data_IF_044657635176
#
_entry.id   IF_044657635176
#
_cell.length_a   1.000
_cell.length_b   1.000
_cell.length_c   1.000
_cell.angle_alpha   90.00
_cell.angle_beta   90.00
_cell.angle_gamma   90.00
#
_symmetry.space_group_name_H-M   'P 1'
#
loop_
_entity.id
_entity.type
_entity.pdbx_description
1 polymer ?
#
# COMPACT_ATOMS: atom_id res chain seq x y z
N UNK A 1 -1.56 -25.97 -3.31
CA UNK A 1 -0.94 -25.38 -2.72
C UNK A 1 -1.36 -24.26 -1.14
N UNK A 2 -1.47 -24.59 -0.20
CA UNK A 2 -1.54 -23.49 0.96
C UNK A 2 -1.30 -22.69 0.90
N UNK A 3 -1.23 -21.14 0.97
CA UNK A 3 -0.68 -20.28 1.68
C UNK A 3 0.14 -20.51 2.75
N UNK A 4 1.52 -19.84 2.91
CA UNK A 4 2.07 -20.45 4.03
C UNK A 4 2.07 -19.50 5.34
N UNK A 5 1.92 -19.79 6.23
CA UNK A 5 1.80 -19.69 7.41
C UNK A 5 2.21 -18.77 8.06
N UNK A 6 2.11 -17.69 8.29
CA UNK A 6 2.54 -16.22 9.21
C UNK A 6 3.49 -15.31 7.98
N UNK A 7 3.02 -15.01 7.39
CA UNK A 7 3.29 -12.80 7.28
C UNK A 7 3.56 -12.40 8.94
N UNK A 8 4.72 -12.64 9.26
CA UNK A 8 5.24 -11.35 10.24
C UNK A 8 5.24 -10.22 9.22
N UNK A 9 4.86 -9.39 9.09
CA UNK A 9 5.26 -8.22 8.39
C UNK A 9 6.21 -7.24 9.94
N UNK A 10 7.32 -7.38 9.51
CA UNK A 10 8.18 -6.95 9.99
C UNK A 10 8.46 -5.87 10.26
N UNK A 11 8.14 -4.77 9.63
CA UNK A 11 8.29 -3.65 9.40
C UNK A 11 7.77 -2.35 9.05
N UNK A 12 7.30 -1.37 9.35
CA UNK A 12 6.63 0.02 8.89
C UNK A 12 7.44 0.63 7.57
N UNK A 13 6.44 0.19 6.85
CA UNK A 13 7.27 0.84 5.56
C UNK A 13 6.47 2.77 5.18
N UNK A 14 5.30 2.77 5.79
CA UNK A 14 5.42 4.40 6.68
C UNK A 14 4.06 4.73 6.61
N UNK A 15 3.61 5.77 6.47
CA UNK A 15 2.12 6.41 6.16
C UNK A 15 1.84 7.36 5.01
N UNK A 16 0.87 7.33 4.37
CA UNK A 16 0.19 7.98 2.93
C UNK A 16 -0.49 9.04 3.37
N UNK A 17 -0.09 10.26 2.23
CA UNK A 17 -0.62 10.99 2.06
C UNK A 17 -1.01 11.10 0.31
N UNK A 18 -2.29 11.24 -0.33
CA UNK A 18 -2.71 11.47 -1.53
C UNK A 18 -3.04 12.71 -1.97
N UNK A 19 -2.65 13.25 -3.16
CA UNK A 19 -3.28 14.31 -2.76
C UNK A 19 -3.37 14.63 -5.03
N UNK A 20 -4.60 14.90 -5.08
CA UNK A 20 -4.98 15.10 -6.37
C UNK A 20 -5.44 16.19 -6.93
N UNK A 21 -4.97 17.53 -7.96
CA UNK A 21 -5.59 18.29 -8.20
C UNK A 21 -5.48 19.73 -6.66
N UNK A 22 -4.55 19.44 -5.59
CA UNK A 22 -4.35 20.28 -4.69
C UNK A 22 -5.30 19.79 -3.64
N UNK A 23 -6.35 19.19 -3.85
CA UNK A 23 -7.28 18.34 -3.00
C UNK A 23 -6.83 17.18 -2.25
N UNK A 24 -6.20 17.40 -0.55
CA UNK A 24 -6.06 15.57 -0.07
C UNK A 24 -7.06 14.53 -0.47
N UNK A 25 -6.76 13.61 -1.39
CA UNK A 25 -8.09 12.37 -1.47
C UNK A 25 -8.17 11.59 -0.35
N UNK A 26 -6.98 11.50 -0.08
CA UNK A 26 -6.79 10.26 1.13
C UNK A 26 -5.59 10.34 2.17
N UNK A 27 -5.77 10.26 3.42
CA UNK A 27 -4.44 11.01 4.50
C UNK A 27 -4.67 10.32 5.48
N UNK A 28 -3.39 9.53 6.48
CA UNK A 28 -2.92 9.21 7.53
C UNK A 28 -3.17 9.85 8.26
N UNK A 29 -2.81 11.52 8.18
CA UNK A 29 -3.25 12.42 9.34
C UNK A 29 -4.15 12.44 10.28
N UNK A 30 -5.13 11.93 10.16
CA UNK A 30 -6.06 11.09 11.17
C UNK A 30 -5.56 10.70 12.50
N UNK A 31 -4.24 10.14 12.26
CA UNK A 31 -4.00 9.39 13.20
C UNK A 31 -3.07 10.24 14.04
N UNK A 32 -2.73 11.42 13.36
CA UNK A 32 -1.60 12.41 13.72
C UNK A 32 -1.31 12.54 15.02
N UNK A 33 -0.55 12.28 15.91
CA UNK A 33 -0.37 12.58 17.42
C UNK A 33 -0.57 11.97 18.14
N UNK A 34 -1.27 11.06 18.01
CA UNK A 34 -1.85 9.38 18.59
C UNK A 34 -0.85 8.87 19.30
N UNK A 35 -0.65 8.04 20.04
CA UNK A 35 0.26 7.09 20.22
C UNK A 35 0.51 5.86 19.06
N UNK A 36 1.95 5.76 18.97
CA UNK A 36 2.10 4.67 17.62
C UNK A 36 1.23 3.11 18.05
N UNK A 37 0.33 2.95 17.18
CA UNK A 37 -0.21 1.81 17.37
C UNK A 37 -0.44 1.15 15.60
N UNK A 38 -0.09 -0.31 15.71
CA UNK A 38 0.15 -1.13 14.30
C UNK A 38 -0.96 -0.70 13.21
N UNK A 39 -2.16 -0.74 14.09
CA UNK A 39 -3.43 -0.96 13.52
C UNK A 39 -3.86 0.58 12.82
N UNK A 40 -2.98 2.12 13.57
CA UNK A 40 -3.02 2.76 12.73
C UNK A 40 -2.34 3.08 11.03
N UNK A 41 -1.18 2.07 11.20
CA UNK A 41 -0.44 2.11 10.16
C UNK A 41 -1.23 1.82 8.63
N UNK A 42 -0.89 2.68 7.98
CA UNK A 42 -1.58 2.65 6.89
C UNK A 42 -1.11 1.54 5.60
N UNK A 43 0.55 1.15 5.22
CA UNK A 43 1.65 0.98 4.86
C UNK A 43 1.96 -0.49 5.79
N UNK A 44 1.69 -1.63 5.57
CA UNK A 44 2.51 -2.34 6.25
C UNK A 44 3.35 -3.31 5.32
N UNK A 45 4.28 -4.20 5.72
CA UNK A 45 5.37 -4.64 4.50
C UNK A 45 6.69 -4.91 5.14
N UNK A 46 7.48 -5.75 4.18
CA UNK A 46 8.74 -6.09 4.25
C UNK A 46 9.36 -6.57 2.76
N UNK A 47 10.74 -6.59 2.98
CA UNK A 47 11.40 -6.98 1.80
C UNK A 47 11.05 -8.21 1.05
N UNK A 48 11.14 -8.49 0.18
CA UNK A 48 10.94 -9.92 -0.66
C UNK A 48 11.54 -10.01 -1.62
N UNK A 49 12.61 -9.14 -2.13
CA UNK A 49 13.74 -9.42 -2.31
C UNK A 49 14.78 -7.97 -2.24
N UNK A 50 15.54 -8.06 -3.16
CA UNK A 50 16.73 -7.02 -2.69
C UNK A 50 15.96 -5.35 -3.62
N UNK A 51 15.25 -5.88 -4.51
CA UNK A 51 14.60 -4.90 -5.27
C UNK A 51 13.03 -4.55 -5.27
N UNK A 52 12.55 -6.03 -4.06
CA UNK A 52 11.02 -6.07 -4.27
C UNK A 52 10.53 -5.60 -2.64
N UNK A 53 9.48 -5.01 -2.38
CA UNK A 53 8.69 -4.92 -0.87
C UNK A 53 7.66 -5.35 -1.55
N UNK A 54 6.80 -6.29 -0.38
CA UNK A 54 5.24 -6.76 -0.25
C UNK A 54 5.06 -6.72 0.79
N UNK A 55 3.95 -6.23 0.59
CA UNK A 55 2.71 -5.75 1.88
C UNK A 55 1.50 -5.92 1.92
N UNK A 56 0.83 -4.81 2.56
CA UNK A 56 -0.78 -4.50 2.57
C UNK A 56 -0.64 -3.18 3.24
N UNK A 57 -1.97 -2.68 1.95
CA UNK A 57 -2.25 -1.05 2.38
C UNK A 57 -3.54 -0.71 2.89
N UNK A 58 -3.79 -0.01 3.30
CA UNK A 58 -5.39 0.52 3.75
C UNK A 58 -5.83 1.36 2.95
N UNK A 59 -6.79 1.09 2.24
CA UNK A 59 -7.57 2.43 1.71
C UNK A 59 -8.57 2.68 2.96
N UNK A 60 -7.86 4.05 3.37
CA UNK A 60 -8.96 4.65 4.62
C UNK A 60 -10.28 5.09 4.30
N UNK A 61 -10.21 5.52 2.81
CA UNK A 61 -11.39 6.11 2.26
C UNK A 61 -13.01 5.26 2.10
N UNK A 62 -12.19 3.85 1.99
CA UNK A 62 -13.38 2.49 1.59
C UNK A 62 -13.09 1.86 2.63
N UNK A 63 -12.04 1.74 3.55
CA UNK A 63 -12.17 1.22 4.29
C UNK A 63 -12.03 -0.72 4.09
N UNK A 64 -10.74 -0.53 3.47
CA UNK A 64 -10.19 -1.87 2.70
C UNK A 64 -9.01 -2.18 3.03
N UNK A 65 -8.53 -3.17 3.21
CA UNK A 65 -7.21 -3.67 3.12
C UNK A 65 -7.12 -4.48 1.63
N UNK A 66 -5.61 -4.34 0.75
CA UNK A 66 -5.02 -4.73 -0.03
C UNK A 66 -3.51 -5.00 -0.36
N UNK A 67 -3.20 -6.10 -0.80
CA UNK A 67 -1.80 -6.31 -1.26
C UNK A 67 -1.44 -5.32 -2.13
N UNK A 68 -0.07 -4.68 -1.63
CA UNK A 68 1.01 -3.95 -2.04
C UNK A 68 2.40 -4.34 -2.67
N UNK A 69 2.22 -4.09 -3.61
CA UNK A 69 3.83 -4.54 -4.11
C UNK A 69 4.77 -2.89 -4.70
N UNK A 70 5.60 -3.15 -3.68
CA UNK A 70 6.72 -1.85 -4.60
C UNK A 70 7.77 -2.01 -5.34
N UNK A 71 7.86 -2.12 -6.17
CA UNK A 71 9.48 -2.53 -6.71
C UNK A 71 10.48 -0.95 -7.29
N UNK A 72 11.85 -1.38 -6.98
CA UNK A 72 12.86 -0.59 -7.18
C UNK A 72 12.56 -0.42 -9.16
N UNK A 73 12.43 0.47 -9.63
CA UNK A 73 12.16 1.03 -11.23
C UNK A 73 13.98 1.08 -11.57
N UNK A 74 15.02 1.45 -11.23
CA UNK A 74 16.58 1.60 -11.25
C UNK A 74 16.88 1.43 -9.98
N UNK A 75 18.47 0.27 -9.60
CA UNK A 75 19.32 0.72 -8.84
C UNK A 75 19.85 2.14 -8.11
N UNK A 76 19.53 2.72 -8.86
CA UNK A 76 19.46 4.33 -8.02
C UNK A 76 18.93 4.69 -6.90
N UNK A 77 17.83 3.51 -6.70
CA UNK A 77 16.78 4.18 -5.37
C UNK A 77 16.01 5.24 -5.38
N UNK A 78 15.34 6.09 -6.49
CA UNK A 78 15.03 7.22 -6.48
C UNK A 78 13.30 7.29 -6.96
N UNK A 79 13.12 5.81 -7.67
CA UNK A 79 11.99 5.30 -8.45
C UNK A 79 11.44 4.39 -7.79
N UNK A 80 10.25 4.38 -7.75
CA UNK A 80 9.44 2.79 -7.20
C UNK A 80 8.50 2.92 -7.81
N UNK A 81 8.01 1.74 -8.32
CA UNK A 81 6.52 1.20 -8.74
C UNK A 81 5.65 1.05 -7.81
N UNK A 82 5.00 1.64 -7.36
CA UNK A 82 3.82 0.88 -6.83
C UNK A 82 2.65 -0.06 -7.43
N UNK A 83 2.12 -1.02 -7.09
CA UNK A 83 1.01 -1.72 -7.71
C UNK A 83 0.05 -2.31 -6.36
N UNK A 84 -1.33 -1.83 -6.93
CA UNK A 84 -2.07 -2.26 -5.42
C UNK A 84 -2.96 -3.49 -5.99
N UNK A 85 -2.98 -5.15 -5.62
CA UNK A 85 -3.70 -5.92 -5.94
C UNK A 85 -4.74 -6.31 -4.82
N UNK A 86 -5.85 -6.62 -5.29
CA UNK A 86 -7.14 -7.39 -4.72
C UNK A 86 -6.80 -9.07 -4.52
N UNK A 87 -7.45 -9.64 -2.97
CA UNK A 87 -6.66 -10.75 -3.34
C UNK A 87 -8.01 -11.82 -3.76
N UNK A 88 -8.40 -11.29 -5.06
CA UNK A 88 -9.32 -11.75 -5.86
C UNK A 88 -8.88 -12.02 -7.16
N UNK A 89 -8.44 -11.29 -7.24
CA UNK A 89 -7.79 -11.73 -9.01
C UNK A 89 -9.32 -10.84 -9.77
N UNK A 90 -9.25 -11.42 -11.17
CA UNK A 90 -10.07 -11.70 -12.15
C UNK A 90 -11.32 -11.72 -12.10
N UNK A 91 -12.28 -12.03 -11.69
CA UNK A 91 -13.84 -11.87 -11.71
C UNK A 91 -14.84 -11.65 -10.82
N UNK A 92 -15.66 -11.85 -11.22
CA UNK A 92 -16.85 -11.31 -11.99
C UNK A 92 -17.88 -9.88 -11.46
N UNK A 93 -18.52 -9.28 -12.49
CA UNK A 93 -19.05 -7.96 -12.15
C UNK A 93 -20.06 -7.90 -11.17
N UNK A 94 -20.17 -7.03 -10.52
CA UNK A 94 -21.11 -6.35 -9.49
C UNK A 94 -20.54 -6.17 -7.93
N UNK A 95 -19.16 -6.44 -7.97
CA UNK A 95 -18.17 -5.94 -6.50
C UNK A 95 -17.76 -4.73 -6.83
N UNK A 96 -17.59 -3.52 -6.30
CA UNK A 96 -16.87 -2.22 -6.45
C UNK A 96 -15.78 -2.47 -5.65
N UNK A 97 -15.02 -3.43 -6.05
CA UNK A 97 -13.56 -3.60 -5.72
C UNK A 97 -12.85 -2.53 -6.20
N UNK A 98 -13.11 -1.08 -6.05
CA UNK A 98 -12.95 0.23 -6.34
C UNK A 98 -11.76 0.23 -5.38
N UNK A 99 -10.36 0.77 -5.90
CA UNK A 99 -9.61 1.49 -4.84
C UNK A 99 -9.87 3.36 -4.72
N UNK A 100 -9.99 4.08 -3.82
CA UNK A 100 -9.59 5.36 -3.92
C UNK A 100 -8.45 5.64 -4.85
N UNK A 101 -7.33 5.51 -4.44
CA UNK A 101 -5.90 5.23 -5.01
C UNK A 101 -5.65 4.52 -6.77
N UNK A 102 -5.26 4.91 -7.50
CA UNK A 102 -4.73 4.43 -8.61
C UNK A 102 -3.99 3.11 -7.97
N UNK A 103 -4.26 2.09 -8.80
CA UNK A 103 -3.82 0.75 -9.20
C UNK A 103 -2.47 0.71 -9.50
N UNK A 104 -1.61 1.13 -10.22
CA UNK A 104 -0.44 2.03 -10.80
C UNK A 104 -0.05 2.86 -10.45
N UNK A 105 0.88 3.30 -10.02
CA UNK A 105 1.94 4.51 -9.36
C UNK A 105 3.07 4.60 -9.80
N UNK A 106 3.38 5.55 -10.39
CA UNK A 106 5.40 5.51 -10.38
C UNK A 106 5.89 6.34 -8.90
N UNK A 107 6.18 5.91 -7.78
CA UNK A 107 6.93 7.12 -7.16
C UNK A 107 8.13 7.97 -6.97
N UNK A 108 8.54 9.00 -6.89
CA UNK A 108 9.74 9.39 -7.14
C UNK A 108 10.00 10.41 -5.67
N UNK A 109 10.94 9.51 -4.99
CA UNK A 109 11.78 10.99 -3.95
C UNK A 109 11.65 11.65 -4.29
N UNK A 110 10.90 12.79 -3.11
CA UNK A 110 10.90 14.27 -3.51
C UNK A 110 12.24 15.10 -2.30
#
# INVERSE_FOLDING_TARGET
>A
MKPPANFFFEEIVGWHKYVKNGIIQETFLQYAGLPFDIGHATILGGPKSENELYGSFQDITKNKLCDLYLIMINNNQTELKWQLRNSMGIKPQGYQWSFSLPIDLTLIRQ
#
